data_IF_791056586094
#
_entry.id   IF_791056586094
#
_cell.length_a   1.000
_cell.length_b   1.000
_cell.length_c   1.000
_cell.angle_alpha   90.00
_cell.angle_beta   90.00
_cell.angle_gamma   90.00
#
_symmetry.space_group_name_H-M   'P 1'
#
loop_
_entity.id
_entity.type
_entity.pdbx_description
1 polymer ?
#
# COMPACT_ATOMS: atom_id res chain seq x y z
N UNK A 1 15.93 6.96 10.70
CA UNK A 1 15.13 7.14 9.86
C UNK A 1 14.09 5.58 10.16
N UNK A 2 12.67 5.98 9.67
CA UNK A 2 12.12 4.06 10.53
C UNK A 2 11.68 4.19 8.65
N UNK A 3 11.12 2.52 8.42
CA UNK A 3 10.63 2.75 7.70
C UNK A 3 9.39 1.80 7.89
N UNK A 4 8.22 1.68 7.64
CA UNK A 4 7.52 0.97 8.16
C UNK A 4 6.99 -0.34 7.08
N UNK A 5 6.49 -1.50 7.36
CA UNK A 5 6.18 -2.46 6.29
C UNK A 5 4.36 -2.63 6.42
N UNK A 6 3.69 -3.65 5.73
CA UNK A 6 2.46 -3.60 5.89
C UNK A 6 2.05 -4.25 6.54
N UNK A 7 2.84 -5.55 7.60
CA UNK A 7 2.09 -5.08 9.17
C UNK A 7 1.33 -4.43 10.05
N UNK A 8 2.68 -3.25 10.16
CA UNK A 8 2.12 -2.17 10.72
C UNK A 8 0.96 -1.14 10.35
N UNK A 9 0.92 -1.25 8.63
CA UNK A 9 0.13 -0.16 8.63
C UNK A 9 -1.33 -0.97 8.62
N UNK A 10 -1.29 -1.75 8.19
CA UNK A 10 -2.77 -2.89 8.71
C UNK A 10 -2.92 -2.93 10.27
N UNK A 11 -2.15 -2.85 11.45
CA UNK A 11 -2.45 -3.14 12.75
C UNK A 11 -2.80 -1.12 13.17
N UNK A 12 -2.86 -0.06 12.53
CA UNK A 12 -2.50 1.09 12.54
C UNK A 12 -4.06 1.79 11.65
N UNK A 13 -4.44 0.94 11.01
CA UNK A 13 -5.87 1.05 10.50
C UNK A 13 -7.04 0.18 10.98
N UNK A 14 -6.60 -0.61 11.48
CA UNK A 14 -7.55 -2.07 12.07
C UNK A 14 -7.89 -1.86 13.39
N UNK A 15 -8.75 -0.88 14.11
CA UNK A 15 -9.13 -0.09 15.50
C UNK A 15 -9.04 -1.74 16.28
N UNK A 16 -9.39 -2.74 16.13
CA UNK A 16 -9.60 -3.88 16.42
C UNK A 16 -8.11 -4.69 16.61
N UNK A 17 -7.33 -4.23 16.09
CA UNK A 17 -5.82 -5.05 16.22
C UNK A 17 -5.05 -4.80 17.63
N UNK A 18 -5.23 -5.90 17.90
CA UNK A 18 -4.48 -5.64 19.66
C UNK A 18 -2.98 -4.55 19.55
N UNK A 19 -2.03 -4.23 18.22
CA UNK A 19 -1.55 -3.43 18.54
C UNK A 19 -1.71 -2.24 17.74
N UNK A 20 -2.95 -1.53 17.62
CA UNK A 20 -3.37 -0.34 16.84
C UNK A 20 -2.98 0.76 17.69
N UNK A 21 -2.87 0.80 18.80
CA UNK A 21 -2.39 1.73 19.47
C UNK A 21 -1.14 2.33 19.32
N UNK A 22 0.03 1.07 19.48
CA UNK A 22 1.16 1.14 19.09
C UNK A 22 1.17 1.49 17.44
N UNK A 23 1.12 0.56 16.71
CA UNK A 23 1.19 0.99 15.39
C UNK A 23 0.77 2.31 14.89
N UNK A 24 -0.65 3.12 15.17
CA UNK A 24 -0.45 4.23 15.40
C UNK A 24 -0.14 5.80 15.86
N UNK A 25 0.44 5.14 16.70
CA UNK A 25 1.94 6.02 17.15
C UNK A 25 2.97 6.28 16.48
N UNK A 26 3.51 5.05 15.44
CA UNK A 26 4.71 4.78 14.88
C UNK A 26 3.90 5.58 13.78
N UNK A 27 2.93 5.32 12.75
CA UNK A 27 2.22 6.23 11.63
C UNK A 27 2.29 7.95 12.16
N UNK A 28 2.02 8.40 13.38
CA UNK A 28 2.31 9.49 13.60
C UNK A 28 3.24 10.27 13.61
N UNK A 29 4.28 9.50 13.36
CA UNK A 29 5.77 9.96 13.34
C UNK A 29 6.46 9.86 11.58
N UNK A 30 5.70 9.71 10.95
CA UNK A 30 5.66 9.95 9.48
C UNK A 30 6.57 9.18 8.83
N UNK A 31 6.62 7.70 9.27
CA UNK A 31 7.77 6.85 8.67
C UNK A 31 7.72 7.10 7.35
N UNK A 32 8.60 6.47 6.75
CA UNK A 32 8.81 5.71 5.37
C UNK A 32 8.27 4.83 5.05
N UNK A 33 7.59 4.91 3.61
CA UNK A 33 6.75 3.06 3.34
C UNK A 33 7.16 2.94 1.69
N UNK A 34 7.54 1.74 1.59
CA UNK A 34 7.64 0.99 0.19
C UNK A 34 6.64 0.93 -0.48
N UNK A 35 5.81 1.70 -1.92
CA UNK A 35 4.94 1.31 -2.74
C UNK A 35 4.13 0.16 -2.71
N UNK A 36 4.73 -1.26 -2.80
CA UNK A 36 4.28 -2.39 -2.51
C UNK A 36 3.60 -2.72 -1.27
N UNK A 37 4.27 -2.15 -0.03
CA UNK A 37 3.57 -2.19 0.92
C UNK A 37 2.45 -1.62 1.56
N UNK A 38 2.14 -0.36 0.60
CA UNK A 38 0.53 0.42 0.66
C UNK A 38 -0.19 -0.55 -0.22
N UNK A 39 0.41 -1.04 -1.09
CA UNK A 39 -0.52 -1.80 -2.04
C UNK A 39 -0.91 -3.24 -1.58
N UNK A 40 -0.02 -4.10 -0.81
CA UNK A 40 -0.49 -5.00 0.03
C UNK A 40 -1.68 -4.88 1.31
N UNK A 41 -1.36 -3.82 2.15
CA UNK A 41 -1.72 -3.31 2.98
C UNK A 41 -3.79 -2.92 2.15
N UNK A 42 -3.44 -2.19 1.25
CA UNK A 42 -5.09 -1.90 0.50
C UNK A 42 -5.44 -2.88 0.40
N UNK A 43 -4.77 -4.30 -0.14
CA UNK A 43 -5.81 -5.75 -0.38
C UNK A 43 -5.96 -6.31 1.06
N UNK A 44 -4.99 -6.50 1.44
CA UNK A 44 -5.90 -6.91 3.21
C UNK A 44 -6.90 -6.12 3.98
N UNK A 45 -6.66 -4.87 3.65
CA UNK A 45 -8.16 -4.03 4.31
C UNK A 45 -9.18 -3.96 3.75
N UNK A 46 -9.29 -4.03 2.65
CA UNK A 46 -10.06 -3.81 1.47
C UNK A 46 -10.94 -5.26 1.08
N UNK A 47 -10.34 -6.37 1.92
CA UNK A 47 -10.93 -8.07 1.04
C UNK A 47 -10.92 -8.58 2.43
N UNK A 48 -11.14 -8.05 3.77
CA UNK A 48 -11.51 -8.73 4.99
C UNK A 48 -12.80 -8.92 4.95
N UNK A 49 -13.23 -10.10 5.76
CA UNK A 49 -14.77 -10.29 5.72
C UNK A 49 -15.31 -8.93 6.48
N UNK A 50 -16.64 -8.62 6.25
CA UNK A 50 -17.00 -7.87 7.37
C UNK A 50 -17.11 -8.28 8.99
N UNK A 51 -17.39 -7.74 9.87
CA UNK A 51 -16.92 -6.07 10.06
C UNK A 51 -15.90 -5.96 9.89
N UNK A 52 -14.68 -6.46 9.81
CA UNK A 52 -13.29 -5.77 9.76
C UNK A 52 -13.27 -5.47 8.50
N UNK A 53 -13.64 -5.15 7.50
CA UNK A 53 -13.21 -4.66 6.22
C UNK A 53 -13.60 -3.24 6.32
N UNK A 54 -12.38 -2.05 5.72
CA UNK A 54 -11.74 -1.04 6.12
C UNK A 54 -12.92 -0.77 4.60
N UNK A 55 -13.55 0.47 4.25
CA UNK A 55 -13.56 1.31 2.88
C UNK A 55 -12.55 1.72 2.63
N UNK A 56 -12.29 1.16 0.88
CA UNK A 56 -11.41 1.81 0.21
C UNK A 56 -11.56 3.06 -0.07
N UNK A 57 -12.09 4.11 -0.22
CA UNK A 57 -12.25 5.06 0.03
C UNK A 57 -11.82 5.84 0.99
N UNK A 58 -12.00 5.41 2.00
CA UNK A 58 -11.15 6.10 3.22
C UNK A 58 -9.99 6.09 3.50
N UNK A 59 -9.48 4.81 2.89
CA UNK A 59 -7.79 4.43 3.06
C UNK A 59 -7.39 5.01 2.21
N UNK A 60 -7.53 5.76 0.92
CA UNK A 60 -7.26 6.67 0.05
C UNK A 60 -6.80 8.15 0.38
N UNK A 61 -7.89 8.22 1.33
CA UNK A 61 -8.17 9.92 1.57
C UNK A 61 -7.25 10.27 3.14
N UNK A 62 -6.71 8.54 3.73
CA UNK A 62 -6.41 8.70 4.69
C UNK A 62 -4.71 8.55 4.47
N UNK A 63 -4.00 8.08 3.73
CA UNK A 63 -2.44 7.67 3.82
C UNK A 63 -1.51 8.98 3.30
N UNK A 64 -2.37 9.96 2.61
CA UNK A 64 -2.10 11.25 1.78
C UNK A 64 -1.43 12.05 3.67
N UNK A 65 -2.10 11.72 4.55
CA UNK A 65 -1.95 12.61 5.88
C UNK A 65 -0.50 11.63 6.88
N UNK A 66 -0.74 10.28 6.58
CA UNK A 66 0.30 9.09 7.22
C UNK A 66 1.34 9.18 6.64
N UNK A 67 1.78 9.70 5.22
CA UNK A 67 2.77 8.93 4.38
C UNK A 67 3.06 10.41 3.47
N UNK A 68 3.34 11.62 4.18
CA UNK A 68 3.41 13.18 3.07
C UNK A 68 4.73 12.89 2.48
N UNK A 69 5.72 11.33 2.95
CA UNK A 69 7.02 11.88 1.75
C UNK A 69 7.13 10.70 0.88
N UNK A 70 6.03 9.85 0.54
CA UNK A 70 5.85 8.68 -0.26
C UNK A 70 4.84 9.46 -1.49
N UNK A 71 5.04 10.49 -1.62
CA UNK A 71 3.79 11.52 -2.42
C UNK A 71 3.90 10.47 -3.79
N UNK A 72 4.81 9.76 -4.38
CA UNK A 72 5.06 9.25 -5.66
C UNK A 72 4.07 8.46 -6.67
N UNK A 73 2.88 7.80 -5.39
CA UNK A 73 2.40 6.49 -5.86
C UNK A 73 1.07 6.67 -5.96
N UNK A 74 0.58 6.87 -4.24
CA UNK A 74 -0.58 6.55 -4.16
C UNK A 74 -2.18 7.68 -4.71
N UNK A 75 -1.63 8.58 -5.28
CA UNK A 75 -2.76 9.51 -6.07
C UNK A 75 -2.82 8.60 -7.77
N UNK A 76 -2.11 7.70 -7.99
CA UNK A 76 -1.81 7.58 -9.51
C UNK A 76 -2.68 5.98 -9.91
N UNK A 77 -2.35 5.23 -8.70
CA UNK A 77 -3.10 3.94 -9.02
C UNK A 77 -4.56 3.72 -8.58
N UNK A 78 -5.02 5.00 -7.80
CA UNK A 78 -6.32 4.86 -7.20
C UNK A 78 -7.04 5.64 -7.57
N UNK A 79 -6.73 6.29 -9.22
CA UNK A 79 -7.67 7.03 -9.97
C UNK A 79 -7.50 6.17 -11.42
N UNK A 80 -7.61 5.11 -11.83
CA UNK A 80 -7.52 4.10 -13.14
C UNK A 80 -7.02 4.58 -14.01
N UNK A 81 -6.05 5.94 -13.50
CA UNK A 81 -4.99 6.75 -14.67
C UNK A 81 -3.54 5.97 -15.25
N UNK A 82 -3.50 4.48 -14.37
CA UNK A 82 -1.83 4.53 -14.74
C UNK A 82 -2.07 3.94 -16.48
N UNK A 83 -0.94 4.94 -16.76
CA UNK A 83 -0.01 5.02 -17.99
C UNK A 83 1.16 4.51 -17.53
N UNK A 84 1.53 3.25 -18.07
CA UNK A 84 2.41 2.79 -17.66
C UNK A 84 3.62 3.33 -18.32
N UNK A 85 5.20 3.84 -16.90
CA UNK A 85 5.90 4.51 -17.59
C UNK A 85 6.76 4.08 -18.62
N UNK A 86 6.95 4.91 -19.43
CA UNK A 86 7.80 4.30 -20.92
C UNK A 86 9.32 4.04 -20.13
N UNK A 87 8.81 2.58 -20.76
CA UNK A 87 10.63 1.75 -20.37
C UNK A 87 10.28 1.03 -21.32
N UNK A 88 10.73 2.06 -22.17
CA UNK A 88 11.37 1.67 -24.06
C UNK A 88 12.96 1.87 -23.77
N UNK A 89 13.51 0.65 -23.94
CA UNK A 89 15.00 -0.25 -23.79
C UNK A 89 15.22 -0.95 -22.63
N UNK A 90 14.58 -1.88 -22.74
CA UNK A 90 15.04 -3.43 -22.37
C UNK A 90 14.15 -4.88 -23.11
N UNK A 91 13.86 -4.90 -24.09
CA UNK A 91 13.64 -6.45 -24.51
C UNK A 91 14.72 -7.67 -23.88
N UNK A 92 14.02 -7.80 -23.00
CA UNK A 92 14.83 -9.28 -22.21
C UNK A 92 14.02 -10.29 -23.36
N UNK A 93 14.74 -11.29 -24.24
CA UNK A 93 14.05 -11.98 -25.42
C UNK A 93 13.50 -12.83 -24.59
N UNK A 94 11.91 -13.48 -24.63
CA UNK A 94 10.62 -14.02 -23.86
C UNK A 94 11.02 -15.42 -24.59
N UNK A 95 12.00 -16.24 -23.69
CA UNK A 95 12.14 -17.73 -23.72
C UNK A 95 10.88 -18.60 -23.97
N UNK A 96 10.43 -18.72 -25.31
CA UNK A 96 9.07 -19.90 -24.76
C UNK A 96 9.32 -20.80 -23.82
N UNK A 97 8.76 -21.16 -23.04
CA UNK A 97 8.17 -22.41 -22.34
C UNK A 97 7.83 -23.08 -23.55
N UNK A 98 8.20 -24.42 -23.69
CA UNK A 98 8.19 -25.65 -24.21
C UNK A 98 7.10 -26.55 -23.34
N UNK A 99 6.06 -26.89 -23.02
CA UNK A 99 5.53 -27.25 -22.21
C UNK A 99 6.31 -28.98 -22.83
N UNK A 100 6.62 -29.43 -22.05
CA UNK A 100 6.09 -30.96 -22.62
C UNK A 100 5.76 -32.19 -21.80
#
# INVERSE_FOLDING_TARGET
MRAVDTSVIVAAFAGWHQDHASAAAELRQRPRVVAHALLEAYSVLTRLPGPHRAPPVWLLNSWPRSFPKSRWFCRRVAIGRWRHPDWSDSESPVVPVTTR
#
